data_IF_433024289411
#
_entry.id   IF_433024289411
#
_cell.length_a   1.000
_cell.length_b   1.000
_cell.length_c   1.000
_cell.angle_alpha   90.00
_cell.angle_beta   90.00
_cell.angle_gamma   90.00
#
_symmetry.space_group_name_H-M   'P 1'
#
loop_
_entity.id
_entity.type
_entity.pdbx_description
1 polymer ?
#
# COMPACT_ATOMS: atom_id res chain seq x y z
N UNK A 1 28.35 -5.33 25.87
CA UNK A 1 28.02 -4.28 24.71
C UNK A 1 27.21 -3.12 24.94
N UNK A 2 28.13 -1.94 24.97
CA UNK A 2 27.46 -0.93 25.19
C UNK A 2 26.11 -0.39 24.54
N UNK A 3 25.52 0.11 25.42
CA UNK A 3 23.55 -0.04 24.93
C UNK A 3 23.26 1.51 23.85
N UNK A 4 23.43 1.06 22.85
CA UNK A 4 23.04 2.76 21.65
C UNK A 4 22.00 3.54 22.49
N UNK A 5 22.26 4.72 23.10
CA UNK A 5 21.50 5.92 23.51
C UNK A 5 21.10 6.94 22.63
N UNK A 6 20.15 7.65 22.44
CA UNK A 6 19.69 8.72 21.80
C UNK A 6 20.75 9.94 21.52
N UNK A 7 21.51 10.08 22.77
CA UNK A 7 22.37 11.04 22.70
C UNK A 7 23.88 10.32 21.58
N UNK A 8 24.30 9.45 21.09
CA UNK A 8 25.23 8.50 20.26
C UNK A 8 24.60 9.76 19.15
N UNK A 9 23.93 10.62 18.71
CA UNK A 9 23.48 10.53 17.44
C UNK A 9 23.69 11.88 17.53
N UNK A 10 23.76 12.28 18.42
CA UNK A 10 24.05 13.89 18.53
C UNK A 10 25.68 14.51 17.78
N UNK A 11 26.55 14.15 18.25
CA UNK A 11 27.91 14.11 17.64
C UNK A 11 27.69 14.01 16.02
N UNK A 12 27.74 12.72 15.59
CA UNK A 12 27.40 12.68 13.87
C UNK A 12 26.89 13.57 13.19
N UNK A 13 25.55 14.17 13.72
CA UNK A 13 24.73 15.16 12.99
C UNK A 13 25.11 16.70 13.66
N UNK A 14 25.74 17.17 14.79
CA UNK A 14 26.55 18.22 14.96
C UNK A 14 27.41 18.05 13.69
N UNK A 15 28.10 17.39 13.55
CA UNK A 15 29.75 17.27 12.93
C UNK A 15 29.81 17.40 11.24
N UNK A 16 28.16 16.58 11.10
CA UNK A 16 27.82 16.70 9.48
C UNK A 16 27.00 18.15 9.14
N UNK A 17 26.38 18.72 10.19
CA UNK A 17 25.83 20.50 10.13
C UNK A 17 27.05 21.19 9.82
N UNK A 18 28.30 20.88 11.18
CA UNK A 18 29.20 22.09 11.24
C UNK A 18 29.88 22.10 10.09
N UNK A 19 30.45 20.69 9.21
CA UNK A 19 31.04 21.16 8.50
C UNK A 19 30.19 21.95 7.27
N UNK A 20 28.83 22.09 7.02
CA UNK A 20 28.34 22.41 5.97
C UNK A 20 28.61 24.32 5.92
N UNK A 21 29.02 24.60 7.42
CA UNK A 21 28.77 25.61 8.15
C UNK A 21 27.79 26.63 8.78
N UNK A 22 26.85 25.32 9.95
CA UNK A 22 26.23 25.91 10.56
C UNK A 22 26.59 25.95 12.19
N UNK A 23 26.54 26.67 12.48
CA UNK A 23 26.23 26.78 14.26
C UNK A 23 25.70 25.72 14.86
N UNK A 24 25.89 24.81 15.43
CA UNK A 24 24.79 23.79 16.14
C UNK A 24 25.02 23.75 17.33
N UNK A 25 23.52 24.08 18.29
CA UNK A 25 23.32 23.74 19.71
C UNK A 25 22.51 22.82 20.02
N UNK A 26 22.74 21.79 21.08
CA UNK A 26 21.44 20.44 21.54
C UNK A 26 20.67 21.43 22.61
N UNK A 27 19.94 20.80 22.91
CA UNK A 27 18.65 21.17 24.12
C UNK A 27 17.93 22.46 24.22
N UNK A 28 17.91 23.09 22.76
CA UNK A 28 17.34 24.53 22.77
C UNK A 28 15.62 24.71 22.86
N UNK A 29 15.03 24.66 24.05
CA UNK A 29 13.85 24.44 24.77
C UNK A 29 13.35 23.51 24.61
N UNK A 30 12.41 22.71 23.67
CA UNK A 30 11.96 21.46 23.53
C UNK A 30 12.74 20.61 22.46
N UNK A 31 13.56 21.49 21.54
CA UNK A 31 14.13 20.92 20.25
C UNK A 31 15.55 19.76 20.63
N UNK A 32 15.88 18.87 20.54
CA UNK A 32 16.78 17.80 20.21
C UNK A 32 18.30 18.42 19.96
N UNK A 33 18.23 19.51 18.86
CA UNK A 33 18.93 19.71 18.02
C UNK A 33 18.72 21.30 16.84
N UNK A 34 19.09 21.92 17.49
CA UNK A 34 19.06 23.39 17.13
C UNK A 34 20.59 23.95 15.96
N UNK A 35 20.25 24.28 14.70
CA UNK A 35 21.79 24.62 14.14
C UNK A 35 21.12 26.22 13.02
N UNK A 36 22.15 27.08 13.04
CA UNK A 36 21.93 28.40 12.53
C UNK A 36 23.33 27.99 11.68
N UNK A 37 22.86 29.28 10.60
CA UNK A 37 24.08 29.40 9.79
C UNK A 37 23.37 31.17 9.05
N UNK A 38 24.19 32.02 9.04
CA UNK A 38 24.05 33.67 8.77
C UNK A 38 22.82 33.85 9.10
N UNK A 39 22.36 34.74 7.67
CA UNK A 39 20.45 34.87 8.23
C UNK A 39 19.91 34.16 7.63
N UNK A 40 19.97 32.47 7.13
CA UNK A 40 19.42 31.40 6.70
C UNK A 40 17.93 31.26 7.81
N UNK A 41 17.24 30.16 7.34
CA UNK A 41 16.71 29.69 7.99
C UNK A 41 17.43 28.41 9.00
N UNK A 42 16.74 28.50 10.25
CA UNK A 42 17.15 27.53 11.47
C UNK A 42 16.68 26.12 11.24
N UNK A 43 17.64 24.94 11.48
CA UNK A 43 17.29 23.50 10.77
C UNK A 43 17.48 23.31 12.48
N UNK A 44 16.18 22.38 12.47
CA UNK A 44 15.92 21.93 13.35
C UNK A 44 15.68 20.18 13.03
N UNK A 45 16.26 19.50 14.32
CA UNK A 45 16.53 18.27 13.90
C UNK A 45 16.39 17.53 15.46
N UNK A 46 15.01 16.52 15.19
CA UNK A 46 14.66 15.70 16.41
C UNK A 46 15.70 14.49 16.36
N UNK A 47 15.93 13.83 17.25
CA UNK A 47 16.90 12.39 17.38
C UNK A 47 15.97 11.17 18.32
N UNK A 48 16.01 9.93 17.35
CA UNK A 48 15.38 9.20 18.22
C UNK A 48 16.15 7.75 17.50
N UNK A 49 16.58 6.68 18.42
CA UNK A 49 16.95 5.16 18.22
C UNK A 49 15.89 4.71 16.49
N UNK A 50 15.12 4.67 17.01
CA UNK A 50 14.18 3.94 15.82
C UNK A 50 13.25 5.01 15.30
N UNK A 51 12.31 5.04 14.19
CA UNK A 51 11.38 5.34 13.83
C UNK A 51 10.01 5.08 14.99
N UNK A 52 9.40 6.12 15.02
CA UNK A 52 8.09 5.88 16.00
C UNK A 52 7.13 6.98 15.85
N UNK A 53 6.18 7.40 16.41
CA UNK A 53 4.76 7.95 15.78
C UNK A 53 5.00 8.99 17.20
N UNK A 54 5.77 9.01 17.73
CA UNK A 54 6.11 10.02 18.33
C UNK A 54 6.96 10.98 18.35
N UNK A 55 8.31 10.53 17.66
CA UNK A 55 9.00 11.28 16.20
C UNK A 55 8.83 11.90 15.63
N UNK A 56 7.78 11.53 14.95
CA UNK A 56 6.78 12.27 13.68
C UNK A 56 6.06 12.91 14.31
N UNK A 57 4.84 13.08 15.54
CA UNK A 57 4.83 13.60 16.39
C UNK A 57 5.63 15.32 16.65
N UNK A 58 6.65 15.05 17.39
CA UNK A 58 7.49 16.21 17.44
C UNK A 58 7.89 16.82 16.40
N UNK A 59 8.31 16.29 15.20
CA UNK A 59 9.12 16.92 14.43
C UNK A 59 7.09 17.69 14.09
N UNK A 60 6.20 17.20 13.32
CA UNK A 60 5.34 18.14 12.94
C UNK A 60 4.69 18.95 14.47
N UNK A 61 5.49 19.14 15.29
CA UNK A 61 5.13 20.44 16.03
C UNK A 61 6.60 21.07 16.17
N UNK A 62 7.10 21.22 15.55
CA UNK A 62 8.56 21.92 15.18
C UNK A 62 8.01 22.68 13.68
N UNK A 63 7.40 21.90 12.88
CA UNK A 63 6.97 22.56 11.39
C UNK A 63 6.16 24.32 11.83
N UNK A 64 5.80 24.57 13.22
CA UNK A 64 5.16 25.55 13.48
C UNK A 64 5.85 26.29 13.89
N UNK A 65 7.42 26.23 13.87
CA UNK A 65 8.21 26.93 14.73
C UNK A 65 9.33 27.24 13.07
N UNK A 66 9.59 26.16 12.56
CA UNK A 66 10.30 26.04 11.84
C UNK A 66 10.46 25.48 10.64
N UNK A 67 10.55 25.92 9.09
CA UNK A 67 10.20 25.05 7.95
C UNK A 67 11.13 23.87 7.67
N UNK A 68 12.48 23.68 8.47
CA UNK A 68 13.65 22.88 7.67
C UNK A 68 14.17 22.30 9.04
N UNK A 69 12.72 21.02 9.27
CA UNK A 69 12.75 20.16 10.00
C UNK A 69 12.96 18.65 9.33
N UNK A 70 14.19 18.10 10.47
CA UNK A 70 14.38 17.59 10.42
C UNK A 70 14.62 15.99 11.69
N UNK A 71 14.17 14.62 10.68
CA UNK A 71 13.69 13.66 12.08
C UNK A 71 15.37 12.72 11.23
N UNK A 72 16.18 12.30 12.70
CA UNK A 72 16.86 11.48 12.53
C UNK A 72 16.97 10.45 13.05
N UNK A 73 17.66 9.01 12.75
CA UNK A 73 17.07 7.61 13.46
C UNK A 73 18.63 7.16 13.28
N UNK A 74 19.08 6.45 14.12
CA UNK A 74 20.40 5.59 13.76
C UNK A 74 19.77 4.29 12.90
N UNK A 75 20.58 4.39 12.25
CA UNK A 75 20.73 3.41 10.94
C UNK A 75 20.81 1.91 11.28
N UNK A 76 19.77 1.30 11.07
CA UNK A 76 19.72 -0.31 11.67
C UNK A 76 20.04 -1.41 10.24
N UNK A 77 19.77 -2.61 10.80
CA UNK A 77 20.06 -3.87 9.84
C UNK A 77 19.18 -4.48 9.34
N UNK A 78 19.37 -4.90 7.87
CA UNK A 78 18.77 -5.64 7.13
C UNK A 78 17.65 -5.29 6.25
N UNK A 79 16.55 -6.20 5.75
CA UNK A 79 15.76 -5.82 4.53
C UNK A 79 14.55 -4.86 5.26
N UNK A 80 14.54 -5.48 6.49
CA UNK A 80 12.99 -4.47 7.51
C UNK A 80 13.57 -3.69 7.54
N UNK A 81 14.33 -2.52 7.66
CA UNK A 81 15.00 -1.19 8.48
C UNK A 81 14.44 -0.67 6.80
N UNK A 82 15.62 -1.47 5.82
CA UNK A 82 15.58 -0.72 4.73
C UNK A 82 13.76 -0.52 3.69
N UNK A 83 13.60 -1.24 4.01
CA UNK A 83 11.40 -1.16 3.44
C UNK A 83 11.16 0.40 4.62
N UNK A 84 11.03 0.19 6.04
CA UNK A 84 10.74 1.14 6.94
C UNK A 84 11.16 2.25 6.75
N UNK A 85 12.72 2.54 6.05
CA UNK A 85 12.99 3.85 6.10
C UNK A 85 12.49 4.37 4.53
N UNK A 86 12.56 3.75 3.91
CA UNK A 86 11.75 4.01 2.31
C UNK A 86 10.08 4.18 2.80
N UNK A 87 9.29 3.63 3.80
CA UNK A 87 8.02 3.83 3.62
C UNK A 87 8.19 5.08 4.51
N UNK A 88 8.86 5.29 5.54
CA UNK A 88 8.92 6.65 6.71
C UNK A 88 9.63 7.94 5.38
N UNK A 89 10.36 7.77 4.54
CA UNK A 89 10.78 8.45 3.13
C UNK A 89 9.22 9.78 2.90
N UNK A 90 8.82 8.20 2.81
CA UNK A 90 7.66 8.79 1.37
C UNK A 90 6.92 9.51 2.61
N UNK A 91 6.48 9.30 3.77
CA UNK A 91 5.42 9.67 4.84
C UNK A 91 6.12 11.45 5.48
N UNK A 92 7.30 11.53 5.34
CA UNK A 92 8.57 13.08 5.51
C UNK A 92 8.31 13.88 4.53
N UNK A 93 8.22 13.18 3.34
CA UNK A 93 8.07 13.81 2.01
C UNK A 93 6.02 14.71 2.27
N UNK A 94 5.66 13.77 2.60
CA UNK A 94 4.04 14.15 2.74
C UNK A 94 3.66 15.17 3.50
N UNK A 95 4.80 15.44 4.83
CA UNK A 95 4.20 15.88 6.35
C UNK A 95 5.42 17.28 5.61
N UNK A 96 6.26 17.72 4.21
CA UNK A 96 7.19 18.41 4.47
C UNK A 96 8.99 18.45 5.38
N UNK A 97 8.81 17.30 6.08
CA UNK A 97 10.16 17.09 6.79
C UNK A 97 11.16 15.94 6.49
N UNK A 98 12.36 16.35 6.60
CA UNK A 98 13.53 15.86 5.83
C UNK A 98 13.93 14.40 7.01
N UNK A 99 14.13 13.54 6.28
CA UNK A 99 15.03 12.64 7.10
C UNK A 99 15.93 12.10 7.20
N UNK A 100 17.17 11.65 7.88
CA UNK A 100 18.29 11.48 7.79
C UNK A 100 18.56 10.12 8.44
N UNK A 101 19.30 9.39 8.44
CA UNK A 101 19.77 8.04 9.12
C UNK A 101 21.47 8.22 9.28
N UNK A 102 21.45 7.65 10.76
CA UNK A 102 22.70 7.94 11.20
C UNK A 102 23.65 6.24 11.63
N UNK A 103 24.42 6.49 10.94
CA UNK A 103 25.10 4.80 11.21
C UNK A 103 26.43 5.09 11.89
N UNK A 104 26.24 4.62 13.12
CA UNK A 104 26.83 5.24 14.18
C UNK A 104 28.61 4.17 14.78
N UNK A 105 28.70 3.23 13.79
CA UNK A 105 29.95 2.94 13.52
C UNK A 105 30.93 4.12 12.85
N UNK A 106 30.83 4.67 12.14
CA UNK A 106 31.57 5.86 10.89
C UNK A 106 30.74 7.04 11.02
N UNK A 107 30.06 7.14 11.67
CA UNK A 107 29.53 8.32 11.96
C UNK A 107 28.59 9.27 10.44
N UNK A 108 28.80 8.55 9.84
CA UNK A 108 27.96 8.61 8.49
C UNK A 108 26.32 8.72 8.68
N UNK A 109 25.85 10.06 8.14
CA UNK A 109 24.85 10.34 7.59
C UNK A 109 24.38 10.79 6.24
N UNK A 110 23.42 9.49 6.20
CA UNK A 110 22.57 9.91 4.84
C UNK A 110 21.03 10.44 4.92
N UNK A 111 21.18 10.93 4.05
CA UNK A 111 20.07 12.09 3.72
C UNK A 111 19.03 11.03 2.75
N UNK A 112 17.76 10.60 3.24
CA UNK A 112 16.57 10.24 2.41
C UNK A 112 15.76 11.07 1.67
N UNK A 113 15.51 12.20 2.37
CA UNK A 113 14.48 13.57 1.83
C UNK A 113 14.49 14.10 2.74
N UNK A 114 14.91 15.80 1.58
CA UNK A 114 14.73 16.56 2.50
C UNK A 114 13.59 17.68 2.86
N UNK A 115 13.57 18.69 3.61
CA UNK A 115 12.05 19.20 4.07
C UNK A 115 11.13 19.92 3.24
N UNK A 116 10.14 19.65 2.92
CA UNK A 116 9.73 20.51 1.34
C UNK A 116 8.22 19.32 1.16
N UNK A 117 6.99 20.14 0.80
CA UNK A 117 6.18 19.51 1.03
C UNK A 117 5.62 18.71 -0.58
N UNK A 118 5.87 17.14 -1.06
CA UNK A 118 5.48 16.80 -1.70
C UNK A 118 4.46 16.28 -2.59
N UNK A 119 3.47 16.78 -2.99
CA UNK A 119 2.08 16.02 -3.41
C UNK A 119 1.88 14.55 -3.96
N UNK A 120 1.21 13.74 -3.92
CA UNK A 120 1.60 12.34 -4.02
C UNK A 120 0.51 12.48 -5.27
N UNK A 121 1.89 12.06 -6.10
CA UNK A 121 1.10 11.73 -7.87
C UNK A 121 -0.01 10.25 -8.02
N UNK A 122 -1.26 11.37 -8.66
CA UNK A 122 -2.58 10.36 -8.10
C UNK A 122 -2.24 9.19 -9.53
N UNK A 123 -2.78 8.11 -8.90
CA UNK A 123 -2.64 6.81 -10.08
C UNK A 123 -4.17 6.99 -10.82
N UNK A 124 -4.07 7.71 -11.88
CA UNK A 124 -5.56 7.71 -12.54
C UNK A 124 -6.19 6.55 -12.95
N UNK A 125 -5.17 5.98 -13.77
CA UNK A 125 -5.02 4.24 -14.12
C UNK A 125 -6.09 3.71 -12.94
N UNK A 126 -5.43 3.23 -11.73
CA UNK A 126 -5.47 2.63 -10.35
C UNK A 126 -7.27 3.28 -10.09
N UNK A 127 -7.45 4.82 -10.09
CA UNK A 127 -8.21 5.46 -9.70
C UNK A 127 -9.82 4.42 -10.48
N UNK A 128 -9.63 4.79 -12.09
CA UNK A 128 -10.32 4.06 -13.19
C UNK A 128 -11.09 2.36 -12.95
N UNK A 129 -10.01 1.34 -12.50
CA UNK A 129 -10.31 0.38 -11.98
C UNK A 129 -10.61 -0.09 -11.26
N UNK A 130 -10.49 0.59 -9.72
CA UNK A 130 -11.34 0.50 -8.78
C UNK A 130 -12.86 1.40 -9.26
N UNK A 131 -13.31 2.05 -9.73
CA UNK A 131 -14.67 2.51 -9.87
C UNK A 131 -15.05 1.57 -10.88
N UNK A 132 -14.43 1.62 -11.93
CA UNK A 132 -15.00 0.16 -13.78
C UNK A 132 -15.63 -1.20 -11.93
N UNK A 133 -14.62 -1.52 -11.17
CA UNK A 133 -15.01 -2.80 -10.60
C UNK A 133 -16.21 -2.40 -9.78
N UNK A 134 -16.47 -1.56 -9.15
CA UNK A 134 -17.12 -0.76 -7.71
C UNK A 134 -18.61 -1.00 -8.70
N UNK A 135 -18.55 -0.49 -9.79
CA UNK A 135 -19.94 -0.21 -10.57
C UNK A 135 -20.52 -1.27 -11.69
N UNK A 136 -19.23 -2.38 -11.66
CA UNK A 136 -19.69 -3.72 -12.09
C UNK A 136 -20.85 -4.77 -10.96
N UNK A 137 -19.37 -4.88 -9.28
CA UNK A 137 -20.09 -5.41 -8.89
C UNK A 137 -21.74 -5.63 -8.90
N UNK A 138 -22.14 -6.43 -8.21
CA UNK A 138 -23.36 -6.68 -7.89
C UNK A 138 -23.62 -6.69 -6.31
N UNK A 139 -24.37 -5.89 -5.88
CA UNK A 139 -24.69 -5.73 -4.25
C UNK A 139 -22.90 -5.62 -3.60
N UNK A 140 -23.38 -5.97 -2.34
CA UNK A 140 -21.66 -6.07 -1.46
C UNK A 140 -21.74 -7.71 -0.68
N UNK A 141 -21.19 -8.73 -1.32
CA UNK A 141 -21.30 -9.82 -1.43
C UNK A 141 -20.02 -9.72 0.01
N UNK A 142 -18.89 -9.09 0.07
CA UNK A 142 -17.91 -9.04 0.90
C UNK A 142 -17.45 -8.34 1.91
N UNK A 143 -16.93 -8.59 3.53
CA UNK A 143 -17.02 -8.21 4.32
C UNK A 143 -15.72 -6.73 4.64
N UNK A 144 -16.11 -5.71 4.82
CA UNK A 144 -14.81 -4.92 5.11
C UNK A 144 -13.25 -5.67 5.80
N UNK A 145 -12.18 -5.37 5.34
CA UNK A 145 -11.27 -5.91 5.70
C UNK A 145 -11.07 -7.12 5.50
N UNK A 146 -11.48 -8.20 4.63
CA UNK A 146 -11.36 -9.26 4.41
C UNK A 146 -10.08 -9.78 4.00
N UNK A 147 -9.38 -10.70 3.94
CA UNK A 147 -8.27 -10.75 3.03
C UNK A 147 -8.27 -11.52 1.95
N UNK A 148 -7.65 -11.14 0.85
CA UNK A 148 -7.95 -11.45 -0.44
C UNK A 148 -8.23 -12.80 -1.24
N UNK A 149 -8.44 -14.23 0.02
CA UNK A 149 -8.93 -15.21 -0.33
C UNK A 149 -10.44 -15.13 -0.26
N UNK A 150 -10.86 -15.74 -0.98
CA UNK A 150 -12.77 -15.69 -0.94
C UNK A 150 -13.26 -14.77 -1.89
N UNK A 151 -13.01 -13.67 -2.22
CA UNK A 151 -13.19 -12.17 -2.17
C UNK A 151 -13.87 -12.64 -3.61
N UNK A 152 -15.27 -11.69 -3.46
CA UNK A 152 -16.05 -11.95 -4.73
C UNK A 152 -16.09 -10.66 -5.70
N UNK A 153 -15.42 -10.33 -6.61
CA UNK A 153 -15.54 -9.56 -7.46
C UNK A 153 -16.29 -9.86 -8.32
N UNK A 154 -16.93 -8.48 -9.35
CA UNK A 154 -16.87 -8.93 -10.76
C UNK A 154 -17.26 -9.82 -12.01
N UNK A 155 -15.49 -10.35 -12.17
CA UNK A 155 -15.25 -11.29 -12.70
C UNK A 155 -16.16 -12.42 -12.16
N UNK A 156 -15.84 -13.01 -10.51
CA UNK A 156 -15.62 -13.94 -9.76
C UNK A 156 -17.72 -14.19 -9.76
N UNK A 157 -18.20 -13.22 -9.95
CA UNK A 157 -19.89 -13.30 -10.09
C UNK A 157 -20.28 -13.57 -11.58
N UNK A 158 -19.80 -12.54 -12.50
CA UNK A 158 -19.57 -13.07 -13.70
C UNK A 158 -19.66 -14.51 -14.00
N UNK A 159 -18.53 -15.49 -13.77
CA UNK A 159 -18.06 -16.59 -13.64
C UNK A 159 -18.94 -17.45 -12.81
N UNK A 160 -19.46 -16.80 -12.10
CA UNK A 160 -20.40 -18.11 -11.07
C UNK A 160 -22.15 -17.95 -11.81
N UNK A 161 -22.34 -17.25 -12.57
CA UNK A 161 -23.55 -16.95 -13.66
C UNK A 161 -23.50 -17.67 -14.61
N UNK A 162 -21.98 -17.73 -15.15
CA UNK A 162 -21.72 -18.91 -16.34
C UNK A 162 -22.00 -20.55 -15.91
N UNK A 163 -21.32 -20.49 -14.58
CA UNK A 163 -21.66 -21.84 -13.87
C UNK A 163 -22.42 -22.71 -13.46
N UNK A 164 -23.61 -21.23 -12.96
CA UNK A 164 -24.99 -21.72 -12.62
C UNK A 164 -26.06 -21.93 -14.21
N UNK A 165 -25.21 -21.26 -15.10
CA UNK A 165 -26.14 -21.91 -16.31
C UNK A 165 -26.01 -23.16 -16.75
N UNK A 166 -24.43 -23.33 -17.04
CA UNK A 166 -23.89 -24.75 -17.50
C UNK A 166 -24.24 -25.79 -16.23
N UNK A 167 -24.69 -25.69 -14.86
CA UNK A 167 -25.13 -26.72 -14.03
C UNK A 167 -26.48 -26.81 -14.52
N UNK A 168 -27.34 -25.95 -15.06
CA UNK A 168 -28.54 -26.67 -14.86
C UNK A 168 -29.06 -26.57 -16.68
N UNK A 169 -28.09 -26.56 -17.65
CA UNK A 169 -28.20 -26.67 -18.70
C UNK A 169 -27.81 -27.67 -19.43
N UNK A 170 -26.16 -28.07 -18.83
CA UNK A 170 -25.69 -28.95 -19.45
C UNK A 170 -24.38 -28.67 -20.48
N UNK A 171 -23.87 -29.25 -21.20
CA UNK A 171 -23.42 -28.77 -22.56
C UNK A 171 -23.71 -27.87 -23.10
N UNK A 172 -22.97 -26.65 -23.47
CA UNK A 172 -23.52 -25.26 -23.84
C UNK A 172 -22.68 -25.02 -24.95
N UNK A 173 -23.40 -23.67 -26.16
CA UNK A 173 -22.31 -23.58 -26.80
C UNK A 173 -22.30 -21.89 -25.73
N UNK A 174 -20.84 -21.35 -26.74
CA UNK A 174 -20.29 -20.32 -25.56
C UNK A 174 -21.51 -19.13 -26.09
N UNK A 175 -21.90 -18.57 -27.14
CA UNK A 175 -22.64 -17.46 -27.60
C UNK A 175 -24.24 -17.29 -27.00
N UNK A 176 -24.44 -19.28 -26.56
CA UNK A 176 -25.55 -19.60 -26.26
C UNK A 176 -25.61 -18.81 -24.39
N UNK A 177 -24.44 -19.59 -24.08
CA UNK A 177 -24.25 -18.74 -22.75
C UNK A 177 -24.19 -17.66 -22.50
N UNK A 178 -23.80 -16.59 -23.39
CA UNK A 178 -23.58 -14.99 -23.47
C UNK A 178 -24.99 -14.37 -23.81
N UNK A 179 -25.54 -15.02 -23.94
CA UNK A 179 -27.28 -14.86 -24.26
C UNK A 179 -27.98 -14.86 -22.96
N UNK A 180 -27.76 -16.37 -22.58
CA UNK A 180 -29.07 -16.53 -21.62
C UNK A 180 -28.27 -15.86 -20.05
N UNK A 181 -27.06 -16.10 -19.94
CA UNK A 181 -26.39 -15.27 -18.99
C UNK A 181 -26.07 -13.74 -18.88
N UNK A 182 -26.33 -13.02 -20.00
CA UNK A 182 -26.13 -11.86 -19.93
C UNK A 182 -24.69 -11.51 -19.75
N UNK A 183 -23.82 -12.21 -19.75
CA UNK A 183 -22.06 -11.57 -19.46
C UNK A 183 -21.10 -11.88 -20.74
N UNK A 184 -21.32 -10.64 -21.49
CA UNK A 184 -20.72 -10.09 -22.83
C UNK A 184 -19.43 -10.97 -22.90
N UNK A 185 -19.19 -11.48 -22.29
CA UNK A 185 -17.12 -12.23 -22.19
C UNK A 185 -17.46 -13.45 -21.84
N UNK A 186 -18.32 -14.16 -21.76
CA UNK A 186 -18.73 -15.58 -21.15
C UNK A 186 -18.00 -16.63 -22.00
N UNK A 187 -17.54 -16.36 -23.21
CA UNK A 187 -16.36 -17.26 -23.95
C UNK A 187 -15.58 -17.25 -23.68
N UNK A 188 -15.35 -15.91 -23.71
CA UNK A 188 -13.36 -15.53 -23.01
C UNK A 188 -13.38 -15.83 -22.13
N UNK A 189 -14.08 -16.26 -20.45
CA UNK A 189 -14.06 -16.70 -19.39
C UNK A 189 -13.74 -17.87 -19.49
N UNK A 190 -14.83 -18.76 -20.23
CA UNK A 190 -14.54 -20.39 -19.90
C UNK A 190 -13.67 -20.44 -20.83
N UNK A 191 -13.02 -20.07 -21.74
CA UNK A 191 -11.31 -19.97 -22.99
C UNK A 191 -10.74 -20.20 -21.58
N UNK A 192 -10.66 -18.80 -20.88
CA UNK A 192 -9.31 -18.56 -20.19
C UNK A 192 -9.19 -19.31 -18.77
N UNK A 193 -10.56 -19.36 -18.29
CA UNK A 193 -10.73 -20.65 -17.28
C UNK A 193 -10.02 -20.11 -15.93
N UNK A 194 -9.53 -18.97 -15.65
CA UNK A 194 -8.65 -19.41 -14.25
C UNK A 194 -9.01 -19.50 -13.27
N UNK A 195 -10.52 -20.22 -12.99
CA UNK A 195 -11.07 -20.65 -11.70
C UNK A 195 -10.93 -22.12 -12.09
N UNK A 196 -10.62 -22.70 -13.14
CA UNK A 196 -10.35 -24.11 -13.24
C UNK A 196 -12.15 -25.01 -13.22
N UNK A 197 -13.07 -24.14 -13.52
CA UNK A 197 -14.34 -24.22 -13.44
C UNK A 197 -15.28 -24.57 -14.86
N UNK A 198 -14.30 -24.53 -15.70
CA UNK A 198 -15.02 -24.89 -17.21
C UNK A 198 -14.31 -25.79 -18.00
N UNK A 199 -14.42 -26.48 -18.81
CA UNK A 199 -13.92 -27.82 -19.72
C UNK A 199 -14.72 -27.27 -20.85
N UNK A 200 -13.61 -27.25 -22.28
CA UNK A 200 -14.13 -27.07 -23.80
C UNK A 200 -14.27 -28.45 -23.86
N UNK A 201 -15.36 -29.02 -24.51
CA UNK A 201 -15.39 -30.47 -25.04
C UNK A 201 -15.14 -30.53 -26.64
N UNK A 202 -15.43 -29.05 -26.80
CA UNK A 202 -15.54 -29.01 -28.34
C UNK A 202 -15.29 -27.48 -29.23
N UNK A 203 -14.98 -27.39 -30.00
CA UNK A 203 -14.50 -25.76 -30.53
C UNK A 203 -16.19 -25.07 -30.05
N UNK A 204 -15.82 -23.64 -29.21
CA UNK A 204 -17.06 -23.05 -28.95
C UNK A 204 -18.39 -23.75 -27.92
N UNK A 205 -18.03 -25.07 -27.80
CA UNK A 205 -19.05 -25.65 -26.56
C UNK A 205 -17.84 -25.93 -25.12
N UNK A 206 -18.39 -25.76 -24.06
CA UNK A 206 -18.45 -26.05 -22.79
C UNK A 206 -19.39 -26.99 -22.03
N UNK A 207 -18.61 -27.32 -20.91
CA UNK A 207 -19.44 -27.54 -19.91
C UNK A 207 -18.81 -27.21 -18.70
N UNK A 208 -19.45 -27.62 -17.44
CA UNK A 208 -19.02 -27.24 -15.87
C UNK A 208 -18.06 -28.46 -15.38
N UNK A 209 -17.02 -28.44 -14.93
CA UNK A 209 -15.96 -29.66 -14.01
C UNK A 209 -16.48 -29.14 -13.21
N UNK A 210 -15.98 -30.41 -12.48
CA UNK A 210 -16.63 -30.80 -10.72
C UNK A 210 -15.94 -29.85 -9.94
N UNK A 211 -15.04 -28.96 -10.51
CA UNK A 211 -14.39 -27.92 -9.47
C UNK A 211 -15.14 -27.02 -10.06
N UNK A 212 -16.20 -26.67 -10.77
CA UNK A 212 -17.08 -25.36 -10.96
C UNK A 212 -18.08 -25.75 -10.42
N UNK A 213 -18.72 -26.98 -10.36
CA UNK A 213 -20.22 -27.81 -9.30
C UNK A 213 -19.66 -27.19 -7.96
N UNK A 214 -18.57 -28.07 -7.33
CA UNK A 214 -18.10 -27.73 -6.01
C UNK A 214 -18.45 -26.11 -6.08
N UNK A 215 -18.11 -24.90 -6.75
CA UNK A 215 -17.70 -23.58 -6.53
C UNK A 215 -19.24 -22.98 -6.50
N UNK A 216 -20.25 -23.38 -7.35
CA UNK A 216 -21.45 -23.16 -7.35
C UNK A 216 -22.25 -23.73 -6.02
N UNK A 217 -21.84 -24.87 -5.59
CA UNK A 217 -22.81 -25.33 -4.08
C UNK A 217 -22.40 -24.54 -3.20
N UNK A 218 -20.83 -24.27 -2.78
CA UNK A 218 -20.38 -23.54 -1.25
C UNK A 218 -20.57 -21.91 -2.00
N UNK A 219 -21.20 -21.70 -3.07
CA UNK A 219 -22.17 -19.98 -3.34
C UNK A 219 -23.36 -19.88 -3.20
N UNK A 220 -23.65 -20.72 -2.91
CA UNK A 220 -25.55 -20.86 -2.19
C UNK A 220 -25.95 -19.61 -1.97
N UNK A 221 -25.09 -19.61 -0.83
CA UNK A 221 -25.48 -18.11 0.28
C UNK A 221 -25.50 -16.81 -0.72
N UNK A 222 -24.58 -16.75 -1.51
CA UNK A 222 -24.46 -15.38 -2.27
C UNK A 222 -25.76 -15.68 -3.32
N UNK A 223 -25.87 -16.42 -3.97
CA UNK A 223 -26.93 -16.93 -4.90
C UNK A 223 -28.14 -16.42 -4.69
N UNK A 224 -28.71 -17.15 -3.09
CA UNK A 224 -29.98 -16.75 -2.21
C UNK A 224 -29.78 -15.10 -1.38
N UNK A 225 -28.75 -14.70 -1.78
CA UNK A 225 -29.06 -13.24 -1.50
C UNK A 225 -29.10 -12.10 -2.44
N UNK A 226 -29.51 -13.20 -3.68
CA UNK A 226 -29.62 -11.94 -4.81
C UNK A 226 -28.67 -11.18 -5.14
N UNK A 227 -27.63 -11.69 -4.93
CA UNK A 227 -26.27 -10.93 -5.85
C UNK A 227 -25.98 -11.59 -7.54
N UNK A 228 -27.15 -12.81 -7.64
CA UNK A 228 -26.74 -13.46 -9.13
C UNK A 228 -27.80 -14.48 -8.48
N UNK A 229 -28.87 -13.52 -9.77
CA UNK A 229 -30.37 -14.13 -10.15
C UNK A 229 -30.27 -15.13 -10.65
N UNK A 230 -31.55 -16.55 -10.09
CA UNK A 230 -31.25 -17.48 -11.40
C UNK A 230 -31.78 -17.22 -12.54
#
# INVERSE_FOLDING_TARGET
MIKTRETDLYLPVKDFLEAQGYVVKSEIGAVDVMAVRRAEKPIIVELKLSFSLKLVNQCVARLKICDDVYMAVAQGKGKRFLKTTKDMAVLCRRLGIGLMTVRLVDSFIQIHCDPGYHPPRKNLKRKKELLREFARRQGDPNDGGQTRFGLITAYRQDALKIALYLRNSGVSKGSLVVKKTGVEKATTMMRDNHYGWFERINTGIYQLTRTGEKAVSESSTIIRKGVIRE
#
